data_IF_574331863361
#
_entry.id   IF_574331863361
#
_cell.length_a   1.000
_cell.length_b   1.000
_cell.length_c   1.000
_cell.angle_alpha   90.00
_cell.angle_beta   90.00
_cell.angle_gamma   90.00
#
_symmetry.space_group_name_H-M   'P 1'
#
loop_
_entity.id
_entity.type
_entity.pdbx_description
1 polymer ?
#
# COMPACT_ATOMS: atom_id res chain seq x y z
N UNK A 1 15.75 -5.16 -10.57
CA UNK A 1 14.43 -6.41 -10.42
C UNK A 1 14.21 -6.25 -11.98
N UNK A 2 13.90 -7.58 -12.26
CA UNK A 2 12.87 -7.65 -13.84
C UNK A 2 11.51 -7.37 -12.88
N UNK A 3 10.96 -6.79 -14.14
CA UNK A 3 9.60 -6.09 -14.20
C UNK A 3 8.34 -7.41 -14.61
N UNK A 4 6.96 -7.67 -14.04
CA UNK A 4 6.32 -8.60 -14.73
C UNK A 4 5.00 -7.83 -15.17
N UNK A 5 4.53 -8.55 -16.00
CA UNK A 5 3.14 -7.74 -16.30
C UNK A 5 1.99 -8.42 -16.17
N UNK A 6 0.91 -8.04 -15.59
CA UNK A 6 -0.03 -8.84 -14.98
C UNK A 6 -1.72 -8.37 -15.11
N UNK A 7 -2.26 -9.45 -15.65
CA UNK A 7 -3.59 -9.01 -15.77
C UNK A 7 -5.09 -10.17 -15.38
N UNK A 8 -5.47 -9.74 -14.54
CA UNK A 8 -6.43 -11.01 -13.90
C UNK A 8 -7.19 -11.60 -15.01
N UNK A 9 -8.17 -12.32 -14.56
CA UNK A 9 -9.44 -12.40 -15.54
C UNK A 9 -10.73 -11.65 -15.18
N UNK A 10 -11.04 -11.17 -16.32
CA UNK A 10 -12.06 -10.20 -16.21
C UNK A 10 -11.73 -8.47 -15.41
N UNK A 11 -10.20 -8.13 -15.17
CA UNK A 11 -10.37 -6.87 -14.66
C UNK A 11 -9.39 -6.05 -16.60
N UNK A 12 -9.98 -5.07 -16.41
CA UNK A 12 -9.93 -4.47 -17.38
C UNK A 12 -8.36 -3.38 -17.20
N UNK A 13 -7.86 -3.74 -16.43
CA UNK A 13 -6.62 -3.27 -16.13
C UNK A 13 -5.29 -4.10 -16.22
N UNK A 14 -4.29 -4.17 -16.98
CA UNK A 14 -2.88 -4.33 -16.83
C UNK A 14 -1.96 -3.96 -16.20
N UNK A 15 -1.65 -4.46 -15.12
CA UNK A 15 -0.31 -4.19 -13.66
C UNK A 15 0.82 -4.59 -14.34
N UNK A 16 1.82 -3.31 -14.36
CA UNK A 16 3.47 -3.62 -14.29
C UNK A 16 3.78 -3.62 -12.90
N UNK A 17 4.09 -4.66 -12.60
CA UNK A 17 5.06 -4.98 -10.79
C UNK A 17 6.62 -5.58 -11.47
N UNK A 18 7.15 -5.31 -10.18
CA UNK A 18 8.78 -5.92 -9.93
C UNK A 18 8.82 -7.64 -9.08
N UNK A 19 9.43 -8.47 -10.02
CA UNK A 19 9.58 -9.29 -9.57
C UNK A 19 10.44 -9.17 -8.54
N UNK A 20 10.70 -10.12 -7.05
CA UNK A 20 11.52 -9.68 -6.37
C UNK A 20 11.91 -12.07 -5.77
N UNK A 21 13.10 -11.94 -6.08
CA UNK A 21 13.30 -13.57 -5.67
C UNK A 21 14.38 -13.63 -5.08
N UNK A 22 15.28 -12.88 -4.08
CA UNK A 22 16.35 -13.00 -3.26
C UNK A 22 16.11 -13.74 -2.36
N UNK A 23 14.71 -14.01 -2.53
CA UNK A 23 14.91 -15.28 -1.20
C UNK A 23 14.38 -16.66 -2.00
N UNK A 24 14.98 -16.88 -2.63
CA UNK A 24 14.79 -18.14 -3.60
C UNK A 24 13.49 -18.95 -4.02
N UNK A 25 12.18 -17.92 -3.83
CA UNK A 25 10.85 -17.71 -3.90
C UNK A 25 10.99 -16.24 -5.15
N UNK A 26 10.42 -16.56 -6.22
CA UNK A 26 9.85 -15.20 -6.72
C UNK A 26 8.67 -14.64 -6.07
N UNK A 27 8.71 -13.17 -5.92
CA UNK A 27 7.53 -12.41 -4.82
C UNK A 27 7.08 -11.13 -6.46
N UNK A 28 5.90 -11.49 -6.63
CA UNK A 28 5.69 -9.80 -6.94
C UNK A 28 4.66 -8.87 -6.45
N UNK A 29 5.48 -7.52 -7.08
CA UNK A 29 5.17 -6.19 -5.93
C UNK A 29 4.78 -5.54 -7.04
N UNK A 30 3.67 -4.68 -6.15
CA UNK A 30 2.59 -4.07 -7.47
C UNK A 30 2.79 -2.50 -6.42
N UNK A 31 3.20 -1.59 -6.34
CA UNK A 31 3.67 -0.63 -5.67
C UNK A 31 2.74 1.05 -6.11
N UNK A 32 3.22 1.70 -5.22
CA UNK A 32 2.48 3.04 -5.35
C UNK A 32 0.89 3.07 -6.00
N UNK A 33 0.61 1.83 -5.93
CA UNK A 33 -1.09 2.01 -6.01
C UNK A 33 -1.93 2.76 -5.47
N UNK A 34 -2.56 4.17 -6.14
CA UNK A 34 -3.64 5.03 -5.45
C UNK A 34 -4.86 4.38 -5.11
N UNK A 35 -5.26 4.17 -4.21
CA UNK A 35 -6.63 4.23 -3.54
C UNK A 35 -7.65 5.05 -3.26
N UNK A 36 -7.24 6.46 -3.22
CA UNK A 36 -7.97 7.15 -3.33
C UNK A 36 -7.16 8.80 -3.66
N UNK A 37 -7.69 10.36 -3.69
CA UNK A 37 -7.62 10.87 -4.45
C UNK A 37 -7.95 12.25 -3.17
N UNK A 38 -6.70 13.47 -3.18
CA UNK A 38 -7.65 14.23 -2.36
C UNK A 38 -7.08 15.94 -3.35
N UNK A 39 -8.11 16.31 -3.55
CA UNK A 39 -7.86 17.88 -4.55
C UNK A 39 -7.15 18.86 -3.68
N UNK A 40 -7.39 18.91 -2.26
CA UNK A 40 -6.85 19.71 -1.08
C UNK A 40 -6.62 19.39 0.38
N UNK A 41 -6.02 20.23 0.86
CA UNK A 41 -5.86 20.33 2.38
C UNK A 41 -6.81 20.17 2.71
N UNK A 42 -7.43 19.60 4.16
CA UNK A 42 -8.23 18.66 4.78
C UNK A 42 -9.76 18.63 3.99
N UNK A 43 -9.37 18.40 2.50
CA UNK A 43 -10.64 17.62 1.97
C UNK A 43 -10.87 16.71 2.36
N UNK A 44 -11.78 15.82 1.55
CA UNK A 44 -11.92 14.34 1.94
C UNK A 44 -11.78 14.04 0.88
N UNK A 45 -10.87 12.67 1.29
CA UNK A 45 -10.46 11.69 0.24
C UNK A 45 -11.65 11.10 -0.60
N UNK A 46 -11.61 11.03 -2.10
CA UNK A 46 -12.42 10.53 -3.00
C UNK A 46 -11.57 9.02 -3.45
N UNK A 47 -12.45 8.05 -3.64
CA UNK A 47 -12.02 6.52 -3.99
C UNK A 47 -11.02 6.72 -5.18
N UNK A 48 -10.63 6.17 -5.41
CA UNK A 48 -9.49 5.82 -6.36
C UNK A 48 -9.64 4.19 -6.81
N UNK A 49 -10.14 3.46 -7.95
CA UNK A 49 -10.31 2.64 -8.64
C UNK A 49 -9.39 2.14 -9.17
N UNK A 50 -8.72 0.72 -9.83
CA UNK A 50 -7.82 0.11 -10.64
C UNK A 50 -8.02 0.91 -12.40
N UNK A 51 -9.01 1.76 -12.09
CA UNK A 51 -9.41 2.13 -13.69
C UNK A 51 -9.32 1.24 -14.59
N UNK A 52 -9.06 1.94 -16.02
CA UNK A 52 -9.10 0.38 -17.28
C UNK A 52 -7.26 0.96 -18.05
N UNK A 53 -7.32 -0.19 -18.92
CA UNK A 53 -5.65 0.19 -19.24
C UNK A 53 -4.39 -0.43 -18.54
N UNK A 54 -3.69 0.80 -18.52
CA UNK A 54 -1.97 0.10 -18.17
C UNK A 54 -1.92 1.10 -16.87
N UNK A 55 -1.83 0.19 -15.97
CA UNK A 55 -0.76 0.31 -15.01
C UNK A 55 0.43 0.46 -14.55
N UNK A 56 2.00 1.65 -13.96
CA UNK A 56 2.35 0.87 -13.84
C UNK A 56 2.82 1.43 -12.63
N UNK A 57 2.63 0.34 -11.42
CA UNK A 57 3.26 -0.20 -10.19
C UNK A 57 4.57 -0.83 -9.97
N UNK A 58 5.69 -0.18 -10.54
CA UNK A 58 6.82 -0.83 -10.66
C UNK A 58 8.13 0.20 -9.23
N UNK A 59 7.59 1.18 -8.95
CA UNK A 59 7.85 2.32 -8.17
C UNK A 59 7.00 2.65 -6.89
N UNK A 60 7.36 2.67 -5.76
CA UNK A 60 6.78 2.86 -4.57
C UNK A 60 6.18 4.64 -4.83
N UNK A 61 4.87 4.75 -4.21
CA UNK A 61 4.78 6.24 -4.10
C UNK A 61 5.10 7.28 -3.24
N UNK A 62 4.62 7.89 -3.43
CA UNK A 62 5.00 9.21 -2.38
C UNK A 62 4.46 8.71 -1.36
N UNK A 63 5.18 9.10 0.48
CA UNK A 63 4.65 9.19 1.25
C UNK A 63 3.92 10.24 1.80
N UNK A 64 3.00 10.62 2.60
CA UNK A 64 2.32 11.67 3.37
C UNK A 64 3.55 12.59 3.54
N UNK A 65 3.26 13.98 3.62
CA UNK A 65 4.30 14.86 4.84
C UNK A 65 4.73 14.42 6.00
N UNK A 66 5.86 14.28 6.79
CA UNK A 66 6.61 14.17 7.88
C UNK A 66 7.01 15.04 8.24
N UNK A 67 7.45 15.41 9.86
CA UNK A 67 8.11 16.24 10.38
C UNK A 67 9.40 15.94 9.71
N UNK A 68 10.64 16.58 9.87
CA UNK A 68 11.78 16.39 9.66
C UNK A 68 12.47 15.75 11.15
N UNK A 69 12.46 14.30 11.30
CA UNK A 69 13.13 13.75 12.40
C UNK A 69 14.50 13.76 11.60
N UNK A 70 15.26 12.78 12.68
CA UNK A 70 16.46 12.59 12.37
C UNK A 70 16.22 11.03 13.28
N UNK A 71 16.10 10.09 12.27
CA UNK A 71 15.76 8.69 12.30
C UNK A 71 17.15 7.72 13.34
N UNK A 72 18.07 8.33 12.43
CA UNK A 72 19.67 7.83 12.81
C UNK A 72 19.56 7.92 14.25
N UNK A 73 19.49 9.64 14.94
CA UNK A 73 19.72 9.80 15.73
C UNK A 73 18.79 9.25 17.13
N UNK A 74 17.79 9.46 16.52
CA UNK A 74 16.50 8.59 17.29
C UNK A 74 16.95 6.80 17.68
N UNK A 75 16.70 6.22 16.20
CA UNK A 75 17.32 5.01 16.73
C UNK A 75 19.03 4.55 17.12
N UNK A 76 19.48 5.63 17.01
CA UNK A 76 21.10 5.37 17.82
C UNK A 76 21.94 4.76 16.03
N UNK A 77 21.33 4.71 15.02
CA UNK A 77 21.93 3.78 14.04
C UNK A 77 23.47 4.55 13.58
N UNK A 78 24.30 3.59 13.41
CA UNK A 78 25.96 3.87 13.02
C UNK A 78 25.57 5.37 12.01
N UNK A 79 26.10 6.59 11.80
CA UNK A 79 26.17 7.67 10.65
C UNK A 79 26.63 6.98 9.45
N UNK A 80 27.36 5.93 8.92
CA UNK A 80 27.61 5.53 8.22
C UNK A 80 26.15 4.96 7.20
N UNK A 81 25.22 4.51 7.85
CA UNK A 81 24.08 4.25 7.67
C UNK A 81 22.98 5.52 7.11
N UNK A 82 22.77 5.74 5.71
CA UNK A 82 22.31 6.92 4.95
C UNK A 82 20.86 6.17 4.87
N UNK A 83 19.80 7.01 5.45
CA UNK A 83 18.52 6.42 5.16
C UNK A 83 18.25 7.37 4.18
N UNK A 84 17.31 6.32 2.89
CA UNK A 84 17.11 6.92 1.98
C UNK A 84 16.32 8.16 2.11
N UNK A 85 16.05 8.71 1.49
CA UNK A 85 14.99 10.24 1.28
C UNK A 85 14.04 9.57 0.65
N UNK A 86 12.69 9.38 1.46
CA UNK A 86 11.61 8.88 0.43
C UNK A 86 11.13 10.20 -0.13
N UNK A 87 10.08 10.19 -1.57
CA UNK A 87 9.58 11.77 -1.65
C UNK A 87 7.93 11.84 -0.94
N UNK A 88 8.03 12.81 -1.07
CA UNK A 88 6.96 13.55 0.02
C UNK A 88 5.68 14.00 -1.06
N UNK A 89 4.12 13.88 -0.63
CA UNK A 89 3.44 14.84 -1.41
C UNK A 89 2.21 14.71 -0.63
N UNK A 90 1.56 15.58 -0.29
CA UNK A 90 0.61 16.04 0.73
C UNK A 90 -0.82 15.62 -0.33
N UNK A 91 -0.99 15.62 -2.05
CA UNK A 91 -2.32 15.52 -2.65
C UNK A 91 -1.95 13.72 -3.13
N UNK A 92 -0.63 13.57 -3.39
CA UNK A 92 -0.35 11.95 -4.02
C UNK A 92 -0.29 10.95 -3.14
N UNK A 93 -0.04 10.95 -1.74
CA UNK A 93 0.53 9.76 -0.83
C UNK A 93 -0.19 8.79 -0.69
N UNK A 94 -2.22 9.15 -1.09
CA UNK A 94 -2.79 7.99 -0.65
C UNK A 94 -2.61 6.47 -2.13
N UNK A 95 -1.51 5.84 -1.89
CA UNK A 95 -1.22 5.12 -2.06
C UNK A 95 -0.98 3.83 -1.00
N UNK A 96 -1.48 2.56 -1.92
CA UNK A 96 -0.57 0.95 -1.09
C UNK A 96 0.12 0.21 -2.10
N UNK A 97 0.78 -0.80 -1.35
CA UNK A 97 2.03 -1.18 -2.16
C UNK A 97 1.10 -3.42 -1.69
N UNK A 98 0.96 -3.83 -2.90
CA UNK A 98 0.65 -5.39 -2.90
C UNK A 98 2.23 -6.11 -3.03
N UNK A 99 1.87 -7.22 -1.95
CA UNK A 99 2.93 -8.29 -2.22
C UNK A 99 2.59 -9.62 -2.11
N UNK A 100 2.59 -10.35 -3.12
CA UNK A 100 2.03 -11.46 -3.55
C UNK A 100 2.44 -12.67 -4.20
N UNK A 101 2.43 -13.67 -3.59
CA UNK A 101 3.07 -14.97 -4.87
C UNK A 101 2.99 -14.83 -5.92
N UNK A 102 3.83 -15.12 -7.02
CA UNK A 102 3.53 -15.69 -8.28
C UNK A 102 2.66 -16.57 -8.97
N UNK A 103 1.25 -16.07 -9.65
CA UNK A 103 0.73 -17.22 -10.14
C UNK A 103 0.16 -17.59 -9.01
N UNK A 104 -0.74 -16.77 -8.18
CA UNK A 104 -2.30 -17.72 -7.47
C UNK A 104 -2.77 -17.80 -8.54
N UNK A 105 -3.09 -19.00 -9.03
CA UNK A 105 -4.05 -19.63 -10.24
C UNK A 105 -5.18 -19.09 -9.64
N UNK A 106 -5.55 -18.57 -9.48
CA UNK A 106 -6.94 -18.41 -8.40
C UNK A 106 -8.22 -19.18 -9.20
N UNK A 107 -7.90 -20.02 -9.53
CA UNK A 107 -9.52 -21.03 -10.32
C UNK A 107 -8.77 -22.25 -9.09
N UNK A 108 -7.22 -22.75 -9.47
CA UNK A 108 -6.64 -24.04 -8.70
C UNK A 108 -6.24 -23.89 -7.41
N UNK A 109 -6.21 -22.97 -6.35
CA UNK A 109 -6.09 -22.51 -5.27
C UNK A 109 -6.49 -21.91 -4.05
N UNK A 110 -7.36 -21.46 -5.13
CA UNK A 110 -8.60 -20.03 -4.45
C UNK A 110 -7.36 -19.01 -4.40
N UNK A 111 -8.71 -18.04 -3.50
CA UNK A 111 -8.20 -17.16 -2.93
C UNK A 111 -7.47 -17.09 -2.00
N UNK A 112 -6.68 -16.67 -1.50
CA UNK A 112 -5.29 -15.81 -0.41
C UNK A 112 -5.89 -15.13 0.83
N UNK A 113 -5.60 -15.58 1.73
CA UNK A 113 -6.02 -14.75 2.83
C UNK A 113 -5.15 -13.45 2.95
N UNK A 114 -5.79 -12.55 3.08
CA UNK A 114 -5.27 -11.25 2.82
C UNK A 114 -4.86 -10.48 4.38
N UNK A 115 -3.60 -9.89 4.24
CA UNK A 115 -2.84 -9.08 5.70
C UNK A 115 -2.74 -7.66 5.21
N UNK A 116 -3.72 -6.97 5.72
CA UNK A 116 -3.43 -5.76 5.85
C UNK A 116 -2.33 -4.81 6.77
N UNK A 117 -1.31 -4.68 6.16
CA UNK A 117 -0.47 -3.96 7.15
C UNK A 117 -0.68 -2.36 7.21
N UNK A 118 -0.98 -1.90 8.67
CA UNK A 118 -1.33 -0.42 8.85
C UNK A 118 0.39 -0.43 9.68
N UNK A 119 1.21 0.34 8.80
CA UNK A 119 2.55 0.98 9.61
C UNK A 119 1.92 1.84 10.45
N UNK A 120 2.91 1.60 11.92
CA UNK A 120 3.21 2.57 12.83
C UNK A 120 3.48 4.08 12.39
N UNK A 121 3.86 5.13 13.94
CA UNK A 121 4.42 6.32 13.64
C UNK A 121 3.50 7.60 14.82
N UNK A 122 2.69 6.68 15.97
CA UNK A 122 2.43 7.61 16.93
C UNK A 122 1.29 8.33 16.62
N UNK A 123 1.02 8.34 15.06
CA UNK A 123 -0.26 9.87 14.75
C UNK A 123 0.88 11.06 14.73
N UNK A 124 2.26 11.26 14.61
CA UNK A 124 3.22 12.21 15.03
C UNK A 124 2.94 12.30 16.16
N UNK A 125 3.23 12.19 17.08
CA UNK A 125 3.20 12.29 18.44
C UNK A 125 3.02 12.05 19.76
N UNK A 126 1.57 12.05 19.49
CA UNK A 126 0.80 11.60 20.92
C UNK A 126 -0.36 10.49 20.33
N UNK A 127 -1.09 10.04 21.28
CA UNK A 127 -1.63 8.74 20.68
C UNK A 127 -3.04 9.54 20.94
N UNK A 128 -3.59 9.60 19.59
CA UNK A 128 -5.21 9.56 19.02
C UNK A 128 -5.74 8.50 19.77
N UNK A 129 -6.54 8.58 20.75
CA UNK A 129 -7.99 7.59 20.44
C UNK A 129 -8.77 7.74 19.71
N UNK A 130 -9.03 6.56 19.79
CA UNK A 130 -10.42 5.99 18.85
C UNK A 130 -11.80 6.44 19.56
N UNK A 131 -11.21 6.66 20.76
CA UNK A 131 -12.45 7.46 21.75
C UNK A 131 -13.26 8.49 21.55
N UNK A 132 -11.76 9.70 20.66
CA UNK A 132 -12.02 10.89 20.27
C UNK A 132 -12.24 10.90 18.87
N UNK A 133 -12.86 12.44 18.26
CA UNK A 133 -13.02 12.50 16.48
C UNK A 133 -11.32 12.38 16.27
N UNK A 134 -10.48 12.89 16.88
CA UNK A 134 -9.20 13.25 15.62
C UNK A 134 -8.93 11.93 15.73
N UNK A 135 -8.90 10.63 16.19
CA UNK A 135 -8.76 9.16 16.11
C UNK A 135 -9.76 7.82 15.72
N UNK A 136 -10.67 8.70 14.50
CA UNK A 136 -11.90 8.65 14.12
C UNK A 136 -11.44 7.68 12.70
N UNK A 137 -11.34 6.34 12.81
CA UNK A 137 -10.87 5.27 11.59
C UNK A 137 -11.74 5.66 10.67
N UNK A 138 -12.65 6.14 10.34
CA UNK A 138 -13.89 7.16 9.16
C UNK A 138 -12.77 6.95 7.89
N UNK A 139 -11.42 7.71 7.96
CA UNK A 139 -10.90 8.26 7.03
C UNK A 139 -9.87 7.01 6.52
N UNK A 140 -9.69 6.01 7.07
CA UNK A 140 -9.32 4.22 6.95
C UNK A 140 -9.63 3.84 6.22
N UNK A 141 -11.24 4.48 5.79
CA UNK A 141 -12.15 3.16 5.09
C UNK A 141 -12.05 3.31 3.45
N UNK A 142 -11.02 4.11 2.66
CA UNK A 142 -10.92 4.10 1.32
C UNK A 142 -10.03 3.22 0.93
N UNK A 143 -8.74 2.60 1.92
CA UNK A 143 -8.07 1.88 1.89
C UNK A 143 -8.81 0.30 2.28
N UNK A 144 -9.83 0.28 2.95
CA UNK A 144 -10.40 -0.97 3.11
C UNK A 144 -11.33 -1.33 1.92
N UNK A 145 -12.00 -0.45 1.73
CA UNK A 145 -13.14 -0.51 0.74
C UNK A 145 -12.11 -0.69 -0.65
N UNK A 146 -11.03 -0.22 -1.02
CA UNK A 146 -10.30 -0.67 -2.37
C UNK A 146 -9.76 -1.87 -2.21
N UNK A 147 -9.15 -2.58 -0.71
CA UNK A 147 -8.91 -4.06 -1.06
C UNK A 147 -9.88 -4.50 -1.03
N UNK A 148 -11.26 -4.49 -0.43
CA UNK A 148 -12.20 -5.07 -0.84
C UNK A 148 -12.77 -5.72 -2.35
N UNK A 149 -12.87 -4.23 -2.77
CA UNK A 149 -13.14 -4.09 -4.30
C UNK A 149 -12.06 -4.74 -5.37
N UNK A 150 -10.87 -4.93 -4.96
CA UNK A 150 -9.62 -5.00 -6.26
C UNK A 150 -8.52 -5.77 -5.73
N UNK A 151 -8.90 -6.90 -4.17
CA UNK A 151 -7.74 -7.36 -3.57
C UNK A 151 -7.85 -8.89 -4.37
N UNK A 152 -8.63 -9.65 -4.92
CA UNK A 152 -9.25 -10.39 -5.56
C UNK A 152 -8.58 -10.55 -7.07
N UNK A 153 -8.53 -9.51 -7.57
CA UNK A 153 -7.93 -9.07 -8.94
C UNK A 153 -6.15 -10.03 -8.67
N UNK A 154 -6.17 -9.49 -7.19
CA UNK A 154 -4.39 -9.68 -7.20
C UNK A 154 -4.16 -11.11 -6.43
N UNK A 155 -5.19 -12.19 -6.77
CA UNK A 155 -5.45 -13.66 -5.92
C UNK A 155 -6.04 -13.06 -4.18
N UNK A 156 -6.12 -12.29 -3.64
CA UNK A 156 -6.58 -12.32 -2.35
C UNK A 156 -7.78 -12.33 -2.10
N UNK A 157 -8.25 -12.79 -0.61
CA UNK A 157 -9.90 -13.19 -0.34
C UNK A 157 -10.23 -11.58 -0.08
N UNK A 158 -11.37 -11.47 -0.46
CA UNK A 158 -11.73 -9.74 0.14
C UNK A 158 -12.68 -10.21 1.14
N UNK A 159 -13.07 -10.98 1.62
CA UNK A 159 -13.90 -11.80 3.00
C UNK A 159 -12.88 -12.52 4.31
N UNK A 160 -11.87 -12.60 3.31
CA UNK A 160 -10.71 -13.24 4.62
C UNK A 160 -9.56 -12.15 4.69
N UNK A 161 -9.46 -11.32 5.75
CA UNK A 161 -8.35 -10.50 5.83
C UNK A 161 -8.64 -10.43 7.10
N UNK A 162 -6.91 -10.14 8.08
CA UNK A 162 -6.35 -9.62 8.83
C UNK A 162 -5.85 -8.51 9.11
N UNK A 163 -6.05 -7.48 10.29
CA UNK A 163 -5.60 -5.98 10.20
C UNK A 163 -3.85 -6.56 11.13
N UNK A 164 -2.68 -5.97 10.82
CA UNK A 164 -1.62 -5.77 11.60
C UNK A 164 -1.18 -4.61 11.51
N UNK A 165 -0.47 -4.04 12.78
CA UNK A 165 -0.60 -2.60 13.45
C UNK A 165 1.00 -2.46 14.08
N UNK A 166 1.67 -1.64 13.50
CA UNK A 166 2.63 -1.55 14.73
C UNK A 166 3.19 -0.66 15.31
#
# INVERSE_FOLDING_TARGET
MASVSFTSRGMPTTVRGVVDDRFGQPVWHFRGIRYGHIARRFGEPEYVGLGSGKLDATEFGAQCPQPSVDPGHLLRVPPEIRFTKIEEDELECLNLNITTPPHVDINASGLLPVLVWIHGGSQVLTFASAAGPAGDPTQMRLAIEWVSKNISNFGGDPVSFALSLD
#
